data_IF_339278816235
#
_entry.id   IF_339278816235
#
_cell.length_a   1.000
_cell.length_b   1.000
_cell.length_c   1.000
_cell.angle_alpha   90.00
_cell.angle_beta   90.00
_cell.angle_gamma   90.00
#
_symmetry.space_group_name_H-M   'P 1'
#
loop_
_entity.id
_entity.type
_entity.pdbx_description
1 polymer ?
#
# COMPACT_ATOMS: atom_id res chain seq x y z
N UNK A 1 2.50 -5.28 -48.43
CA UNK A 1 1.61 -6.29 -47.93
C UNK A 1 0.69 -6.07 -46.65
N UNK A 2 -0.31 -5.18 -47.08
CA UNK A 2 -1.21 -5.27 -46.05
C UNK A 2 -1.43 -6.94 -45.30
N UNK A 3 -0.95 -6.80 -44.34
CA UNK A 3 -1.16 -8.22 -42.89
C UNK A 3 -2.18 -7.64 -42.17
N UNK A 4 -3.21 -7.81 -41.90
CA UNK A 4 -4.12 -7.41 -41.07
C UNK A 4 -3.99 -7.85 -39.88
N UNK A 5 -4.08 -6.62 -38.99
CA UNK A 5 -4.29 -6.04 -36.93
C UNK A 5 -5.07 -7.66 -36.66
N UNK A 6 -4.54 -8.21 -36.27
CA UNK A 6 -5.55 -9.39 -35.03
C UNK A 6 -6.59 -8.52 -34.61
N UNK A 7 -7.75 -8.22 -34.38
CA UNK A 7 -8.89 -7.83 -33.74
C UNK A 7 -9.10 -8.31 -32.48
N UNK A 8 -8.31 -8.69 -31.85
CA UNK A 8 -8.57 -8.77 -30.22
C UNK A 8 -7.28 -8.79 -29.30
N UNK A 9 -7.20 -7.39 -28.75
CA UNK A 9 -6.56 -7.39 -27.84
C UNK A 9 -7.15 -7.94 -26.22
N UNK A 10 -6.33 -9.11 -25.84
CA UNK A 10 -6.46 -9.54 -24.50
C UNK A 10 -6.75 -8.64 -23.69
N UNK A 11 -7.82 -8.18 -23.49
CA UNK A 11 -8.63 -7.66 -22.21
C UNK A 11 -8.47 -8.38 -20.71
N UNK A 12 -7.75 -8.22 -19.79
CA UNK A 12 -8.08 -8.73 -18.25
C UNK A 12 -9.04 -7.75 -17.90
N UNK A 13 -10.13 -9.06 -17.17
CA UNK A 13 -10.96 -9.30 -16.12
C UNK A 13 -10.66 -8.55 -14.85
N UNK A 14 -11.18 -7.09 -14.73
CA UNK A 14 -10.55 -6.80 -12.97
C UNK A 14 -11.69 -6.60 -12.05
N UNK A 15 -11.79 -7.15 -10.76
CA UNK A 15 -12.51 -6.52 -9.74
C UNK A 15 -11.75 -5.93 -8.60
N UNK A 16 -12.39 -4.85 -8.30
CA UNK A 16 -11.46 -4.26 -7.47
C UNK A 16 -12.74 -4.15 -6.06
N UNK A 17 -12.01 -4.51 -4.98
CA UNK A 17 -11.95 -5.15 -3.77
C UNK A 17 -11.65 -4.25 -2.99
N UNK A 18 -13.03 -3.17 -2.15
CA UNK A 18 -12.67 -2.40 -1.23
C UNK A 18 -12.40 -1.06 -2.06
N UNK A 19 -13.30 -0.63 -2.79
CA UNK A 19 -13.24 0.60 -3.64
C UNK A 19 -12.94 2.08 -2.40
N UNK A 20 -13.40 2.14 -1.64
CA UNK A 20 -13.53 3.44 -0.78
C UNK A 20 -14.59 4.68 -1.32
N UNK A 21 -14.17 5.48 -0.22
CA UNK A 21 -14.93 7.21 -0.57
C UNK A 21 -13.96 7.06 -2.06
N UNK A 22 -14.85 7.87 -3.15
CA UNK A 22 -13.83 9.19 -3.98
C UNK A 22 -13.55 10.24 -3.17
N UNK A 23 -12.01 10.28 -3.85
CA UNK A 23 -10.57 11.03 -3.45
C UNK A 23 -10.44 10.84 -1.60
N UNK A 24 -10.70 9.99 -1.02
CA UNK A 24 -10.42 9.37 -0.23
C UNK A 24 -9.19 7.49 -0.09
N UNK A 25 -10.28 6.97 -0.95
CA UNK A 25 -9.89 5.57 -0.60
C UNK A 25 -8.66 5.34 -1.70
N UNK A 26 -8.02 4.26 -1.21
CA UNK A 26 -6.84 3.66 -2.19
C UNK A 26 -7.61 3.11 -3.35
N UNK A 27 -8.83 2.08 -2.79
CA UNK A 27 -9.12 1.66 -4.52
C UNK A 27 -10.12 2.64 -5.38
N UNK A 28 -10.27 3.48 -5.04
CA UNK A 28 -10.63 4.74 -5.67
C UNK A 28 -9.69 5.13 -6.83
N UNK A 29 -8.40 5.61 -6.14
CA UNK A 29 -7.20 5.48 -6.93
C UNK A 29 -7.23 5.07 -8.41
N UNK A 30 -6.94 3.26 -7.38
CA UNK A 30 -7.04 2.55 -8.50
C UNK A 30 -7.77 2.46 -9.48
N UNK A 31 -9.27 2.66 -9.12
CA UNK A 31 -10.24 2.34 -9.90
C UNK A 31 -10.18 3.31 -11.17
N UNK A 32 -9.85 4.31 -11.09
CA UNK A 32 -10.01 5.79 -11.63
C UNK A 32 -8.67 5.39 -12.90
N UNK A 33 -7.85 4.69 -12.82
CA UNK A 33 -6.67 4.51 -13.40
C UNK A 33 -6.91 3.67 -14.17
N UNK A 34 -7.98 2.55 -13.72
CA UNK A 34 -8.08 1.10 -14.25
C UNK A 34 -9.21 1.52 -15.40
N UNK A 35 -9.68 2.48 -14.96
CA UNK A 35 -10.92 2.76 -16.37
C UNK A 35 -10.44 3.48 -17.24
N UNK A 36 -9.28 4.02 -17.36
CA UNK A 36 -8.87 4.83 -18.35
C UNK A 36 -7.72 3.60 -18.89
N UNK A 37 -7.53 2.66 -18.53
CA UNK A 37 -6.68 1.53 -19.40
C UNK A 37 -7.59 0.47 -20.46
N UNK A 38 -7.22 0.92 -21.72
CA UNK A 38 -7.64 0.22 -22.69
C UNK A 38 -7.57 -0.97 -22.90
N UNK A 39 -6.85 -2.31 -22.12
CA UNK A 39 -6.74 -3.27 -22.35
C UNK A 39 -7.23 -4.06 -20.91
N UNK A 40 -7.88 -3.38 -19.89
CA UNK A 40 -8.75 -3.49 -18.72
C UNK A 40 -10.24 -3.67 -19.11
N UNK A 41 -11.12 -4.44 -18.35
CA UNK A 41 -12.17 -4.15 -18.37
C UNK A 41 -12.47 -4.62 -16.83
N UNK A 42 -12.72 -3.21 -16.45
CA UNK A 42 -13.33 -3.52 -14.71
C UNK A 42 -14.91 -3.67 -14.94
N UNK A 43 -14.96 -5.68 -13.86
CA UNK A 43 -16.14 -6.28 -14.08
C UNK A 43 -16.99 -5.37 -12.87
N UNK A 44 -16.54 -5.34 -11.74
CA UNK A 44 -17.01 -4.97 -10.67
C UNK A 44 -15.90 -4.07 -9.14
N UNK A 45 -17.02 -3.76 -8.67
CA UNK A 45 -16.31 -3.17 -7.51
C UNK A 45 -17.30 -4.00 -6.68
N UNK A 46 -16.26 -3.83 -5.30
CA UNK A 46 -16.85 -4.93 -4.18
C UNK A 46 -16.71 -3.63 -2.89
N UNK A 47 -17.37 -3.39 -2.36
CA UNK A 47 -17.39 -2.04 -0.94
C UNK A 47 -18.28 -2.66 0.06
N UNK A 48 -17.60 -3.41 1.37
CA UNK A 48 -18.18 -3.79 2.41
C UNK A 48 -19.26 -3.01 3.27
N UNK A 49 -18.63 -2.24 3.14
CA UNK A 49 -19.37 -1.13 4.40
C UNK A 49 -20.38 0.08 3.36
N UNK A 50 -20.07 0.54 2.32
CA UNK A 50 -20.97 1.62 1.72
C UNK A 50 -21.89 0.99 1.13
N UNK A 51 -21.84 -0.48 0.61
CA UNK A 51 -23.03 -0.65 0.03
C UNK A 51 -23.52 -1.65 0.87
N UNK A 52 -23.23 -1.79 2.25
CA UNK A 52 -23.89 -2.72 3.16
C UNK A 52 -25.10 -1.57 4.21
N UNK A 53 -26.38 -2.12 3.28
CA UNK A 53 -27.56 -1.11 4.42
C UNK A 53 -27.44 -1.45 6.43
N UNK A 54 -27.01 -2.70 6.42
CA UNK A 54 -27.01 -2.50 8.07
C UNK A 54 -25.63 -2.04 8.43
N UNK A 55 -24.60 -1.64 7.65
CA UNK A 55 -23.43 -0.87 8.24
C UNK A 55 -23.58 0.50 7.79
N UNK A 56 -24.16 0.73 6.91
CA UNK A 56 -23.69 2.01 6.35
C UNK A 56 -25.42 2.10 6.00
N UNK A 57 -26.72 2.64 6.70
CA UNK A 57 -27.73 2.71 6.40
C UNK A 57 -28.19 3.85 5.93
N UNK A 58 -26.39 5.23 5.96
CA UNK A 58 -26.81 6.54 5.35
C UNK A 58 -25.67 6.28 4.37
N UNK A 59 -26.10 6.09 2.60
CA UNK A 59 -24.87 5.72 1.70
C UNK A 59 -24.44 7.32 1.52
N UNK A 60 -23.26 8.00 1.79
CA UNK A 60 -22.81 9.43 1.29
C UNK A 60 -23.09 9.71 -0.58
N UNK A 61 -23.55 10.74 -0.91
CA UNK A 61 -23.76 11.14 -1.89
C UNK A 61 -22.85 10.98 -2.99
N UNK A 62 -21.82 11.27 -2.47
CA UNK A 62 -20.52 11.00 -3.32
C UNK A 62 -20.38 10.31 -3.42
N UNK A 63 -20.57 8.22 -3.01
CA UNK A 63 -20.31 7.21 -3.31
C UNK A 63 -21.48 6.80 -3.77
N UNK A 64 -22.78 7.11 -3.67
CA UNK A 64 -23.94 6.75 -4.12
C UNK A 64 -23.95 7.26 -5.91
N UNK A 65 -23.26 8.15 -6.08
CA UNK A 65 -23.25 9.18 -7.66
C UNK A 65 -22.22 8.11 -8.39
N UNK A 66 -20.76 6.99 -7.81
CA UNK A 66 -20.05 7.12 -8.45
C UNK A 66 -20.58 5.64 -8.68
N UNK A 67 -21.21 5.12 -7.93
CA UNK A 67 -22.20 3.69 -8.16
C UNK A 67 -22.84 3.81 -9.53
N UNK A 68 -24.10 4.35 -9.11
CA UNK A 68 -24.69 5.05 -10.47
C UNK A 68 -24.30 5.44 -11.65
N UNK A 69 -23.28 5.73 -11.61
CA UNK A 69 -21.85 6.03 -12.69
C UNK A 69 -21.36 4.50 -13.40
N UNK A 70 -21.12 4.13 -11.88
CA UNK A 70 -20.19 2.46 -12.82
C UNK A 70 -21.30 1.63 -13.46
N UNK A 71 -22.21 1.92 -12.62
CA UNK A 71 -23.69 0.71 -13.25
C UNK A 71 -24.11 1.28 -14.51
N UNK A 72 -24.18 3.04 -14.96
CA UNK A 72 -24.12 3.23 -16.03
C UNK A 72 -23.38 2.91 -17.45
N UNK A 73 -22.36 2.48 -17.21
CA UNK A 73 -21.11 1.76 -17.97
C UNK A 73 -21.18 0.15 -17.62
N UNK A 74 -21.80 -0.46 -17.49
CA UNK A 74 -21.90 -1.84 -16.92
C UNK A 74 -21.05 -2.55 -15.80
N UNK A 75 -20.29 -2.13 -15.71
CA UNK A 75 -19.78 -2.15 -13.77
C UNK A 75 -20.20 -2.48 -12.34
N UNK A 76 -20.48 -3.86 -12.39
CA UNK A 76 -21.36 -4.28 -11.29
C UNK A 76 -20.81 -3.36 -9.83
N UNK A 77 -21.73 -3.24 -8.77
CA UNK A 77 -21.22 -3.12 -7.44
C UNK A 77 -22.35 -4.03 -6.69
N UNK A 78 -20.94 -4.48 -5.59
CA UNK A 78 -21.83 -5.48 -4.86
C UNK A 78 -21.08 -4.72 -2.96
N UNK A 79 -21.57 -5.34 -2.30
CA UNK A 79 -21.25 -5.38 -0.48
C UNK A 79 -20.23 -6.12 -0.27
N UNK A 80 -20.37 -7.60 -0.68
CA UNK A 80 -19.50 -8.66 -1.14
C UNK A 80 -18.98 -9.42 -2.30
N UNK A 81 -17.72 -9.79 -1.80
CA UNK A 81 -16.96 -10.58 -2.92
C UNK A 81 -17.90 -12.34 -2.64
N UNK A 82 -18.60 -12.32 -2.39
CA UNK A 82 -19.49 -13.71 -2.57
C UNK A 82 -20.63 -13.39 -3.00
N UNK A 83 -21.08 -12.49 -3.67
CA UNK A 83 -22.38 -11.83 -4.65
C UNK A 83 -21.68 -12.18 -6.03
N UNK A 84 -20.40 -12.45 -6.17
CA UNK A 84 -20.11 -12.12 -7.73
C UNK A 84 -20.48 -13.46 -8.45
N UNK A 85 -20.48 -13.63 -9.39
CA UNK A 85 -20.21 -15.30 -10.16
C UNK A 85 -18.83 -15.82 -9.73
N UNK A 86 -19.00 -16.84 -9.82
CA UNK A 86 -17.12 -17.15 -10.22
C UNK A 86 -16.62 -16.82 -11.58
N UNK A 87 -15.37 -16.93 -11.45
CA UNK A 87 -14.57 -15.90 -12.45
C UNK A 87 -14.53 -17.55 -13.32
N UNK A 88 -14.84 -17.21 -14.64
CA UNK A 88 -14.25 -18.16 -15.93
C UNK A 88 -13.34 -17.91 -16.78
N UNK A 89 -12.74 -16.68 -16.37
CA UNK A 89 -11.67 -16.09 -17.25
C UNK A 89 -10.62 -15.83 -16.21
N UNK A 90 -9.33 -15.62 -17.09
CA UNK A 90 -8.47 -15.18 -16.29
C UNK A 90 -8.70 -13.45 -16.03
N UNK A 91 -8.63 -13.48 -14.06
CA UNK A 91 -9.36 -12.73 -13.50
C UNK A 91 -8.27 -12.04 -12.61
N UNK A 92 -8.09 -10.48 -12.79
CA UNK A 92 -7.10 -9.81 -11.28
C UNK A 92 -8.33 -9.23 -10.44
N UNK A 93 -8.31 -9.84 -9.24
CA UNK A 93 -8.70 -9.15 -8.09
C UNK A 93 -7.61 -8.35 -7.32
N UNK A 94 -8.12 -6.94 -7.15
CA UNK A 94 -7.42 -5.96 -6.90
C UNK A 94 -8.33 -5.16 -4.84
N UNK A 95 -7.34 -5.71 -3.82
CA UNK A 95 -7.73 -5.77 -2.81
C UNK A 95 -6.93 -4.64 -2.31
N UNK A 96 -8.01 -3.57 -1.71
CA UNK A 96 -7.39 -2.37 -1.41
C UNK A 96 -8.25 -1.97 -0.14
N UNK A 97 -9.06 -3.56 0.87
CA UNK A 97 -9.25 -3.04 1.60
C UNK A 97 -8.84 -2.83 3.05
N UNK A 98 -9.07 -2.69 4.19
CA UNK A 98 -8.58 -2.40 5.77
C UNK A 98 -7.64 -3.24 5.69
N UNK A 99 -6.70 -3.23 6.30
CA UNK A 99 -5.80 -4.30 6.52
C UNK A 99 -5.75 -5.71 7.37
N UNK A 100 -7.25 -5.69 8.57
CA UNK A 100 -7.69 -6.47 9.19
C UNK A 100 -8.46 -7.55 8.59
N UNK A 101 -8.95 -7.26 7.41
CA UNK A 101 -10.10 -7.36 6.35
C UNK A 101 -9.54 -8.43 5.01
N UNK A 102 -8.70 -7.44 5.06
CA UNK A 102 -7.52 -8.38 3.86
C UNK A 102 -7.26 -9.54 3.70
N UNK A 103 -6.95 -10.64 4.36
CA UNK A 103 -6.52 -11.72 4.62
C UNK A 103 -7.94 -12.73 4.22
N UNK A 104 -9.19 -12.26 4.65
CA UNK A 104 -10.62 -12.53 4.43
C UNK A 104 -11.03 -12.17 2.55
N UNK A 105 -11.05 -11.18 2.70
CA UNK A 105 -11.06 -10.61 1.35
C UNK A 105 -10.02 -11.54 0.04
N UNK A 106 -9.09 -11.81 0.86
CA UNK A 106 -8.07 -12.45 -0.35
C UNK A 106 -8.13 -13.99 -0.19
N UNK A 107 -8.77 -14.73 0.58
CA UNK A 107 -9.19 -16.16 0.72
C UNK A 107 -10.63 -16.10 -0.46
N UNK A 108 -11.40 -14.91 -0.07
CA UNK A 108 -12.85 -14.89 -1.00
C UNK A 108 -12.81 -15.14 -2.40
N UNK A 109 -11.83 -14.03 -3.10
CA UNK A 109 -11.35 -13.64 -4.02
C UNK A 109 -10.85 -15.03 -4.82
N UNK A 110 -9.47 -15.50 -4.38
CA UNK A 110 -8.91 -16.84 -4.75
C UNK A 110 -10.43 -18.49 -5.11
N UNK A 111 -11.04 -18.02 -3.62
CA UNK A 111 -12.45 -19.13 -3.88
C UNK A 111 -13.29 -18.65 -5.15
N UNK A 112 -13.25 -17.51 -5.36
CA UNK A 112 -13.90 -17.36 -6.82
C UNK A 112 -13.38 -17.50 -7.94
N UNK A 113 -11.82 -18.06 -7.92
CA UNK A 113 -11.49 -18.26 -8.65
C UNK A 113 -10.46 -16.93 -9.88
N UNK A 114 -10.08 -15.69 -8.93
CA UNK A 114 -9.27 -15.18 -9.09
C UNK A 114 -7.26 -15.60 -9.78
N UNK A 115 -7.10 -15.66 -10.93
CA UNK A 115 -5.72 -15.79 -11.01
C UNK A 115 -4.93 -14.79 -10.68
N UNK A 116 -4.86 -14.02 -10.48
CA UNK A 116 -4.16 -12.75 -9.90
C UNK A 116 -4.86 -11.83 -8.96
N UNK A 117 -3.85 -11.58 -7.68
CA UNK A 117 -4.16 -11.08 -6.89
C UNK A 117 -3.38 -9.50 -7.39
N UNK A 118 -3.59 -8.40 -6.94
CA UNK A 118 -2.36 -7.43 -6.51
C UNK A 118 -3.41 -6.77 -4.66
N UNK A 119 -2.16 -6.69 -3.94
CA UNK A 119 -2.86 -6.88 -3.13
C UNK A 119 -2.26 -5.55 -2.27
N UNK A 120 -3.13 -4.41 -1.96
CA UNK A 120 -2.29 -3.01 -1.21
C UNK A 120 -1.78 -3.63 -0.37
N UNK A 121 -0.64 -3.04 0.64
CA UNK A 121 0.03 -2.75 1.40
C UNK A 121 -0.56 -2.39 2.86
N UNK A 122 -0.35 -2.97 3.91
CA UNK A 122 0.60 -3.89 4.46
C UNK A 122 0.00 -5.44 4.36
N UNK A 123 -0.99 -5.73 3.62
CA UNK A 123 -1.71 -6.76 2.73
C UNK A 123 -2.28 -7.73 4.29
N UNK A 124 -1.47 -7.73 5.78
CA UNK A 124 -2.29 -8.60 6.71
C UNK A 124 -1.81 -7.78 8.09
N UNK A 125 -2.45 -8.27 9.23
CA UNK A 125 -1.81 -7.68 10.68
C UNK A 125 -0.87 -8.23 10.53
N UNK A 126 -1.06 -9.61 10.40
CA UNK A 126 0.82 -10.20 10.56
C UNK A 126 1.14 -11.30 9.61
N UNK A 127 2.67 -11.37 9.80
CA UNK A 127 3.15 -12.39 9.27
C UNK A 127 2.98 -13.50 8.84
N UNK A 128 2.65 -14.00 9.81
CA UNK A 128 1.78 -15.66 9.56
C UNK A 128 0.56 -15.41 8.87
N UNK A 129 -0.35 -14.61 8.69
CA UNK A 129 -1.80 -14.27 7.78
C UNK A 129 -0.93 -14.09 6.52
N UNK A 130 0.24 -13.50 5.97
CA UNK A 130 0.61 -13.47 4.97
C UNK A 130 1.28 -14.42 4.45
N UNK A 131 1.64 -15.45 5.34
CA UNK A 131 2.29 -16.49 5.07
C UNK A 131 1.32 -17.65 4.88
N UNK A 132 0.09 -17.47 5.44
CA UNK A 132 -1.05 -18.30 5.39
C UNK A 132 -1.28 -18.00 3.99
N UNK A 133 -1.79 -16.73 3.53
CA UNK A 133 -2.01 -16.21 2.13
C UNK A 133 -1.71 -16.52 0.64
N UNK A 134 0.50 -16.51 1.21
CA UNK A 134 0.91 -16.69 0.43
C UNK A 134 0.90 -18.64 0.09
N UNK A 135 0.54 -19.52 1.11
CA UNK A 135 0.41 -21.10 0.88
C UNK A 135 -0.67 -21.31 0.34
N UNK A 136 -2.04 -20.77 0.53
CA UNK A 136 -2.97 -20.76 -0.65
C UNK A 136 -2.73 -19.90 -2.00
N UNK A 137 -2.13 -19.39 -1.93
CA UNK A 137 -2.03 -18.97 -3.71
C UNK A 137 -0.70 -19.56 -4.46
N UNK A 138 -0.09 -20.16 -3.64
CA UNK A 138 0.35 -21.40 -4.07
C UNK A 138 -0.01 -22.55 -4.44
N UNK A 139 -1.00 -23.19 -3.58
CA UNK A 139 -1.83 -24.14 -3.86
C UNK A 139 -2.53 -24.31 -5.00
N UNK A 140 -3.24 -22.80 -5.02
CA UNK A 140 -4.10 -22.51 -5.96
C UNK A 140 -3.82 -22.22 -7.66
N UNK A 141 -2.10 -21.81 -7.40
CA UNK A 141 -1.74 -21.42 -9.15
C UNK A 141 -2.09 -19.73 -8.94
N UNK A 142 -2.16 -18.94 -7.79
CA UNK A 142 -2.95 -17.67 -7.98
C UNK A 142 -1.57 -16.93 -7.58
N UNK A 143 -1.50 -16.10 -9.20
CA UNK A 143 -0.42 -14.66 -8.80
C UNK A 143 -0.74 -13.51 -7.93
N UNK A 144 0.50 -13.51 -7.05
CA UNK A 144 0.66 -12.24 -6.04
C UNK A 144 1.28 -11.14 -6.36
N UNK A 145 0.98 -9.87 -6.46
CA UNK A 145 1.62 -8.50 -6.55
C UNK A 145 1.21 -7.96 -5.09
N UNK A 146 2.20 -7.44 -4.59
CA UNK A 146 1.81 -6.54 -3.68
C UNK A 146 2.28 -4.69 -3.93
N UNK A 147 1.35 -4.03 -3.48
CA UNK A 147 1.34 -2.63 -3.88
C UNK A 147 2.92 -1.72 -3.78
N UNK A 148 3.79 -2.37 -3.24
CA UNK A 148 4.84 -1.36 -3.17
C UNK A 148 5.19 -0.45 -4.41
N UNK A 149 4.45 0.55 -4.60
CA UNK A 149 4.66 1.02 -5.78
C UNK A 149 5.91 2.05 -5.73
N UNK A 150 6.59 2.55 -4.60
CA UNK A 150 7.69 2.98 -4.26
C UNK A 150 8.80 2.33 -5.30
N UNK A 151 8.84 1.05 -5.33
CA UNK A 151 10.36 0.33 -6.12
C UNK A 151 9.99 0.51 -7.18
N UNK A 152 9.44 1.00 -8.14
CA UNK A 152 8.88 1.50 -9.24
C UNK A 152 9.15 2.77 -10.12
N UNK A 153 9.12 3.95 -8.50
CA UNK A 153 9.17 5.43 -8.84
C UNK A 153 10.61 5.79 -9.64
N UNK A 154 10.55 6.95 -10.14
CA UNK A 154 11.86 7.68 -10.60
C UNK A 154 12.60 7.70 -10.31
N UNK A 155 12.67 8.63 -8.90
CA UNK A 155 13.65 9.16 -8.00
C UNK A 155 14.14 7.81 -7.23
N UNK A 156 13.07 6.31 -6.87
CA UNK A 156 14.31 6.02 -6.10
C UNK A 156 15.27 4.94 -7.39
N UNK A 157 14.65 4.78 -8.46
CA UNK A 157 15.57 4.18 -9.88
C UNK A 157 16.48 4.63 -9.74
N UNK A 158 16.66 6.28 -9.40
CA UNK A 158 17.78 6.99 -10.30
C UNK A 158 18.72 6.83 -8.74
N UNK A 159 18.27 6.90 -7.84
CA UNK A 159 19.29 6.97 -6.42
C UNK A 159 20.02 5.51 -5.96
N UNK A 160 19.00 4.23 -6.34
CA UNK A 160 19.71 2.96 -6.51
C UNK A 160 20.42 2.86 -7.72
N UNK A 161 20.59 3.83 -8.62
CA UNK A 161 21.48 3.40 -10.05
C UNK A 161 22.65 4.20 -9.71
N UNK A 162 22.77 5.17 -9.09
CA UNK A 162 23.35 6.15 -8.82
C UNK A 162 24.60 5.06 -7.71
N UNK A 163 23.62 4.76 -6.34
CA UNK A 163 24.13 4.10 -5.46
C UNK A 163 25.51 2.46 -6.00
N UNK A 164 24.84 1.82 -7.00
CA UNK A 164 25.26 0.88 -7.48
C UNK A 164 26.54 1.58 -8.01
N UNK A 165 26.80 2.41 -8.68
CA UNK A 165 27.87 3.04 -9.69
C UNK A 165 28.54 3.81 -8.37
N UNK A 166 28.59 3.90 -7.33
CA UNK A 166 28.86 5.25 -6.63
C UNK A 166 29.75 3.59 -4.76
N UNK A 167 31.20 3.63 -5.13
CA UNK A 167 31.43 2.39 -3.70
C UNK A 167 31.17 2.99 -2.64
N UNK A 168 31.10 2.35 -1.60
CA UNK A 168 31.19 2.60 -0.38
C UNK A 168 29.91 4.27 -0.30
N UNK A 169 28.95 4.02 -1.20
CA UNK A 169 28.03 5.14 -0.70
C UNK A 169 26.68 4.90 -0.20
N UNK A 170 25.63 5.76 0.60
CA UNK A 170 24.54 5.95 1.42
C UNK A 170 23.74 6.22 0.90
N UNK A 171 22.92 5.39 0.77
CA UNK A 171 21.19 5.79 -0.14
C UNK A 171 20.18 6.09 1.91
N UNK A 172 19.97 7.39 1.28
CA UNK A 172 18.97 7.74 2.82
C UNK A 172 17.61 8.06 2.16
N UNK A 173 16.50 7.16 2.35
CA UNK A 173 14.76 7.43 2.06
C UNK A 173 14.22 8.52 2.91
N UNK A 174 13.75 9.43 2.25
CA UNK A 174 12.54 10.26 3.16
C UNK A 174 11.30 10.06 2.50
N UNK A 175 10.32 9.62 3.75
CA UNK A 175 8.84 9.13 3.04
C UNK A 175 8.49 10.69 4.05
N UNK A 176 7.30 11.53 3.50
CA UNK A 176 6.74 12.78 4.11
C UNK A 176 4.96 12.32 3.56
N UNK A 177 4.25 12.11 4.94
CA UNK A 177 2.96 12.86 4.46
C UNK A 177 2.63 14.08 4.98
N UNK A 178 1.50 14.25 4.43
CA UNK A 178 0.66 15.95 4.83
C UNK A 178 0.04 16.15 5.71
N UNK A 179 -0.02 14.80 7.04
CA UNK A 179 -0.95 15.70 8.14
C UNK A 179 -0.53 16.46 8.62
N UNK A 180 -1.29 17.32 9.09
CA UNK A 180 -1.20 18.44 9.97
C UNK A 180 -0.84 17.77 11.57
N UNK A 181 -0.49 18.29 12.17
CA UNK A 181 -0.24 18.37 13.72
C UNK A 181 -1.70 17.59 14.12
N UNK A 182 -2.44 18.45 13.83
CA UNK A 182 -3.91 17.92 14.42
C UNK A 182 -4.78 16.92 13.96
N UNK A 183 -4.24 16.75 13.27
CA UNK A 183 -4.83 14.96 12.58
C UNK A 183 -4.67 13.91 13.04
N UNK A 184 -3.66 14.35 13.60
CA UNK A 184 -2.26 13.24 14.17
C UNK A 184 -3.53 12.20 15.03
N UNK A 185 -4.42 12.36 15.95
CA UNK A 185 -5.67 11.35 16.59
C UNK A 185 -6.19 11.08 15.60
N UNK A 186 -6.39 11.26 14.55
CA UNK A 186 -7.37 10.74 13.78
C UNK A 186 -6.45 9.36 12.98
N UNK A 187 -5.31 10.00 12.57
CA UNK A 187 -4.25 9.61 11.66
C UNK A 187 -3.91 8.52 12.57
N UNK A 188 -3.35 7.95 13.55
CA UNK A 188 -2.98 7.18 14.87
C UNK A 188 -4.36 5.44 14.84
N UNK A 189 -5.30 6.55 15.23
CA UNK A 189 -6.33 5.75 15.23
C UNK A 189 -6.91 4.71 14.13
N UNK A 190 -6.94 5.27 12.40
CA UNK A 190 -6.89 4.75 11.53
C UNK A 190 -6.48 4.21 10.88
N UNK A 191 -5.04 4.34 11.03
CA UNK A 191 -3.50 3.30 11.33
C UNK A 191 -3.09 3.08 12.19
N UNK A 192 -4.09 1.94 12.99
CA UNK A 192 -3.65 1.26 14.23
C UNK A 192 -2.17 0.40 14.07
N UNK A 193 -2.34 -0.37 12.94
CA UNK A 193 -0.93 -0.89 12.42
C UNK A 193 0.42 -0.48 12.99
N UNK A 194 0.20 1.15 13.03
CA UNK A 194 1.40 1.95 13.79
C UNK A 194 2.17 2.42 12.13
N UNK A 195 3.42 3.31 12.42
CA UNK A 195 3.91 4.35 11.36
C UNK A 195 4.57 3.22 10.71
N UNK A 196 5.74 2.55 11.15
CA UNK A 196 5.60 0.99 10.42
C UNK A 196 5.53 0.59 9.29
N UNK A 197 4.21 0.21 9.89
CA UNK A 197 3.32 -0.80 8.50
C UNK A 197 2.96 -0.14 7.65
N UNK A 198 2.37 0.93 8.47
CA UNK A 198 1.20 1.46 7.62
C UNK A 198 1.95 2.80 6.59
N UNK A 199 3.13 3.44 6.84
CA UNK A 199 3.47 4.32 6.39
C UNK A 199 5.13 4.27 5.43
N UNK A 200 6.35 3.84 6.72
CA UNK A 200 7.91 3.18 6.22
C UNK A 200 7.45 1.72 5.44
N UNK A 201 6.51 1.35 4.74
CA UNK A 201 6.55 0.19 4.64
C UNK A 201 6.73 0.12 3.48
N UNK A 202 6.74 0.95 2.51
CA UNK A 202 7.55 1.00 0.99
C UNK A 202 9.09 1.34 1.46
N UNK A 203 9.38 2.18 2.14
CA UNK A 203 11.14 2.06 2.34
C UNK A 203 11.53 0.82 3.00
N UNK A 204 10.92 0.14 3.59
CA UNK A 204 11.73 -1.30 4.34
C UNK A 204 11.43 -2.32 3.40
N UNK A 205 9.99 -1.95 2.39
CA UNK A 205 10.46 -2.84 0.79
C UNK A 205 11.83 -2.84 0.04
N UNK A 206 11.73 -1.01 0.02
CA UNK A 206 13.21 -0.75 -0.55
C UNK A 206 14.48 -1.35 -0.46
N UNK A 207 14.59 -1.25 1.06
CA UNK A 207 15.85 -1.86 1.98
C UNK A 207 15.97 -3.48 1.93
N UNK A 208 14.73 -4.10 1.47
CA UNK A 208 14.65 -5.71 1.17
C UNK A 208 15.51 -5.45 -0.39
N UNK A 209 14.51 -5.47 -1.05
CA UNK A 209 14.29 -5.41 -2.65
C UNK A 209 16.14 -5.26 -3.36
N UNK A 210 16.33 -3.92 -2.86
CA UNK A 210 17.27 -3.53 -3.34
C UNK A 210 18.92 -3.23 -2.70
N UNK A 211 19.05 -3.34 -1.45
CA UNK A 211 19.75 -3.16 -0.34
C UNK A 211 20.37 -4.38 0.00
N UNK A 212 19.77 -5.69 0.10
CA UNK A 212 19.51 -7.14 0.74
C UNK A 212 19.65 -6.93 1.90
N UNK A 213 18.85 -5.96 2.85
CA UNK A 213 18.35 -5.81 4.29
C UNK A 213 17.61 -6.85 4.50
N UNK A 214 17.32 -7.99 5.36
CA UNK A 214 16.96 -8.81 5.90
C UNK A 214 17.63 -8.94 7.57
N UNK A 215 16.34 -9.60 8.32
CA UNK A 215 17.33 -10.12 9.50
C UNK A 215 19.08 -10.96 9.57
N UNK A 216 19.27 -11.86 8.60
CA UNK A 216 20.15 -12.63 8.46
C UNK A 216 21.55 -11.30 7.95
N UNK A 217 20.94 -10.66 7.44
CA UNK A 217 22.38 -9.32 6.70
C UNK A 217 22.48 -8.18 7.59
N UNK A 218 21.42 -8.07 8.60
CA UNK A 218 21.86 -7.25 9.77
C UNK A 218 22.82 -7.05 10.22
N UNK A 219 23.89 -6.14 10.33
CA UNK A 219 25.04 -6.10 11.21
C UNK A 219 24.72 -5.15 12.12
N UNK A 220 24.42 -4.13 12.24
CA UNK A 220 24.12 -3.17 13.09
C UNK A 220 23.22 -1.90 12.42
N UNK A 221 22.44 -2.15 13.40
CA UNK A 221 20.74 -0.88 13.82
C UNK A 221 20.62 0.29 14.51
N UNK A 222 20.67 1.32 14.18
CA UNK A 222 20.71 2.77 14.79
C UNK A 222 19.68 3.75 14.54
N UNK A 223 18.65 4.18 15.53
CA UNK A 223 17.75 4.75 15.59
C UNK A 223 18.44 6.02 15.94
N UNK A 224 18.03 7.45 14.69
CA UNK A 224 19.03 8.64 15.49
C UNK A 224 17.33 9.38 16.47
N UNK A 225 17.83 9.54 17.92
CA UNK A 225 16.87 9.67 18.76
C UNK A 225 16.71 11.27 19.11
N UNK A 226 17.38 12.12 18.07
CA UNK A 226 17.28 13.54 18.33
C UNK A 226 15.94 13.66 17.88
N UNK A 227 15.02 14.82 18.58
CA UNK A 227 13.56 14.89 18.86
C UNK A 227 13.66 16.29 17.24
N UNK A 228 14.48 16.09 16.22
CA UNK A 228 14.01 16.95 15.26
C UNK A 228 13.85 16.04 14.27
N UNK A 229 14.49 14.41 14.44
CA UNK A 229 13.77 13.86 13.50
C UNK A 229 13.32 12.67 13.68
N UNK A 230 12.86 12.34 15.28
CA UNK A 230 12.54 11.45 16.05
C UNK A 230 11.36 11.71 16.69
N UNK A 231 10.33 11.33 17.29
CA UNK A 231 9.03 12.05 17.96
C UNK A 231 7.99 11.04 18.21
N UNK A 232 8.12 9.86 19.18
CA UNK A 232 6.84 9.50 19.97
C UNK A 232 5.85 10.15 20.80
N UNK A 233 5.23 9.98 19.82
CA UNK A 233 3.46 10.27 20.73
C UNK A 233 2.75 9.50 21.40
N UNK A 234 1.86 10.20 21.99
CA UNK A 234 0.89 9.26 23.45
C UNK A 234 -0.15 10.36 23.30
N UNK A 235 -1.47 9.92 22.02
CA UNK A 235 -2.63 10.77 21.90
C UNK A 235 -4.09 10.25 22.38
N UNK A 236 -4.71 10.99 22.67
CA UNK A 236 -6.37 10.40 22.99
C UNK A 236 -6.84 9.90 21.48
N UNK A 237 -7.37 8.87 21.74
CA UNK A 237 -8.25 8.37 20.74
C UNK A 237 -9.49 9.12 20.54
N UNK A 238 -9.85 9.64 18.95
CA UNK A 238 -11.02 10.22 19.33
C UNK A 238 -12.10 8.91 18.87
N UNK A 239 -13.28 9.96 19.69
CA UNK A 239 -14.16 8.62 20.03
C UNK A 239 -14.66 7.66 21.05
N UNK A 240 -13.45 8.07 22.01
CA UNK A 240 -13.64 7.28 23.54
C UNK A 240 -14.08 8.73 24.28
N UNK A 241 -14.97 7.85 25.55
CA UNK A 241 -15.07 8.98 26.55
C UNK A 241 -14.90 8.71 28.44
N UNK A 242 -14.50 9.63 28.74
CA UNK A 242 -14.35 9.57 30.39
C UNK A 242 -15.51 8.63 31.04
N UNK A 243 -15.07 7.77 31.88
CA UNK A 243 -14.11 7.72 32.38
C UNK A 243 -12.83 6.70 32.23
N UNK A 244 -13.49 5.86 31.02
CA UNK A 244 -12.82 5.20 29.88
C UNK A 244 -12.13 5.65 28.80
N UNK A 245 -11.13 6.70 28.94
CA UNK A 245 -10.20 7.26 27.46
C UNK A 245 -9.41 5.88 27.12
N UNK A 246 -9.26 6.12 25.51
CA UNK A 246 -8.18 4.81 25.37
C UNK A 246 -7.34 6.06 24.47
N UNK A 247 -5.81 5.91 24.71
CA UNK A 247 -4.92 6.39 24.37
C UNK A 247 -4.39 5.88 23.32
N UNK A 248 -3.90 6.05 22.36
CA UNK A 248 -2.60 5.00 21.19
C UNK A 248 -1.16 6.03 21.09
N UNK A 249 -0.27 5.10 21.05
CA UNK A 249 1.34 5.61 21.09
C UNK A 249 1.73 4.86 19.44
N UNK A 250 2.21 6.23 19.02
CA UNK A 250 2.71 5.57 17.78
C UNK A 250 4.09 6.90 17.59
N UNK A 251 4.70 6.72 16.32
CA UNK A 251 5.68 7.91 16.15
C UNK A 251 5.10 9.07 14.85
N UNK A 252 5.14 9.87 14.97
CA UNK A 252 4.78 11.03 14.60
C UNK A 252 5.95 11.01 13.09
N UNK A 253 7.25 10.88 13.88
CA UNK A 253 8.48 11.06 12.82
C UNK A 253 9.33 10.11 13.39
N UNK A 254 10.43 9.67 12.63
CA UNK A 254 11.06 8.67 13.00
C UNK A 254 12.14 8.42 12.11
N UNK A 255 13.55 8.23 12.49
CA UNK A 255 14.83 7.94 11.11
C UNK A 255 15.63 7.14 12.27
N UNK A 256 16.29 6.30 11.03
CA UNK A 256 16.93 4.79 11.50
C UNK A 256 17.88 5.21 10.73
N UNK A 257 19.09 4.24 10.31
CA UNK A 257 20.39 3.70 9.83
C UNK A 257 20.32 2.19 10.41
N UNK A 258 20.49 1.23 9.06
CA UNK A 258 21.22 0.32 8.71
C UNK A 258 22.22 -0.30 8.11
N UNK A 259 22.94 -1.04 8.82
CA UNK A 259 24.62 -1.62 8.03
C UNK A 259 24.48 -2.99 8.10
N UNK A 260 24.37 -3.23 6.58
CA UNK A 260 24.13 -5.03 6.45
C UNK A 260 25.62 -5.30 6.71
N UNK A 261 26.11 -6.96 6.85
CA UNK A 261 27.42 -7.43 6.76
C UNK A 261 28.20 -7.08 5.94
N UNK A 262 27.57 -7.33 4.91
CA UNK A 262 28.71 -6.64 3.39
C UNK A 262 28.85 -5.10 3.47
N UNK A 263 28.44 -4.59 4.69
CA UNK A 263 28.69 -3.25 4.69
C UNK A 263 28.02 -2.08 3.95
N UNK A 264 26.84 -2.62 3.17
CA UNK A 264 25.83 -1.69 2.88
C UNK A 264 25.10 -1.16 4.05
N UNK A 265 24.95 0.32 3.67
CA UNK A 265 24.53 1.63 4.53
C UNK A 265 23.33 2.12 3.94
N UNK A 266 22.23 1.99 4.38
CA UNK A 266 20.75 2.74 4.37
C UNK A 266 20.58 3.27 5.83
N UNK A 267 19.31 4.75 5.10
CA UNK A 267 18.77 4.85 5.89
C UNK A 267 17.48 5.15 5.27
N UNK A 268 16.52 5.67 6.68
CA UNK A 268 14.96 5.79 6.50
C UNK A 268 14.33 7.35 7.26
N UNK A 269 13.79 7.84 6.76
CA UNK A 269 13.22 9.06 7.41
C UNK A 269 12.01 8.69 7.32
N UNK A 270 10.85 9.06 8.28
CA UNK A 270 9.71 8.97 8.20
C UNK A 270 8.95 9.68 8.41
N UNK A 271 8.38 11.16 8.02
CA UNK A 271 7.60 11.88 9.20
C UNK A 271 6.35 12.35 8.10
N UNK A 272 5.18 12.10 9.61
CA UNK A 272 3.56 12.16 9.51
C UNK A 272 3.22 13.83 8.81
N UNK A 273 4.10 14.76 9.41
CA UNK A 273 3.67 15.95 8.58
C UNK A 273 4.76 16.62 8.46
N UNK A 274 5.36 15.87 7.44
CA UNK A 274 6.67 16.13 6.67
C UNK A 274 6.36 16.91 5.13
N UNK A 275 5.02 17.34 4.93
CA UNK A 275 5.01 17.86 3.59
C UNK A 275 4.36 16.12 2.51
N UNK A 276 3.97 17.04 1.24
CA UNK A 276 3.72 15.88 0.11
C UNK A 276 5.09 15.63 -0.98
N UNK A 277 6.57 15.35 -0.09
CA UNK A 277 7.71 15.06 -0.87
C UNK A 277 8.26 14.39 -0.26
N UNK A 278 8.42 12.78 -1.21
CA UNK A 278 8.84 12.00 -0.41
C UNK A 278 10.43 12.27 -1.36
N UNK A 279 11.65 12.08 -0.89
CA UNK A 279 12.69 12.06 -2.07
C UNK A 279 13.75 11.13 -1.16
N UNK A 280 14.75 10.48 -2.02
CA UNK A 280 15.98 9.85 -2.15
C UNK A 280 17.56 10.28 -2.06
N UNK A 281 18.72 10.23 -1.14
CA UNK A 281 19.45 11.11 -1.42
C UNK A 281 20.73 10.01 -1.26
N UNK A 282 21.32 9.95 -2.20
CA UNK A 282 22.76 9.40 -2.08
C UNK A 282 24.08 10.26 -1.78
N UNK A 283 24.96 9.71 -0.83
CA UNK A 283 25.92 10.12 -0.41
C UNK A 283 27.22 9.18 -0.46
N UNK A 284 28.01 10.30 -0.97
CA UNK A 284 29.64 8.96 -1.17
C UNK A 284 30.34 9.00 0.46
N UNK A 285 31.36 8.40 0.44
CA UNK A 285 32.07 7.75 1.38
C UNK A 285 32.53 9.18 2.52
N UNK A 286 33.11 10.61 1.81
CA UNK A 286 33.16 11.26 2.85
C UNK A 286 31.63 12.17 3.26
N UNK A 287 30.31 11.53 2.74
CA UNK A 287 29.57 12.24 3.09
C UNK A 287 28.66 13.25 2.18
N UNK A 288 28.94 13.34 1.10
CA UNK A 288 29.14 14.35 0.35
C UNK A 288 27.47 14.02 -0.42
N UNK A 289 26.94 14.51 -0.44
CA UNK A 289 25.63 14.27 -1.56
C UNK A 289 25.83 14.44 -3.22
N UNK A 290 25.36 13.28 -3.74
CA UNK A 290 25.31 13.47 -5.34
C UNK A 290 24.19 13.64 -5.97
N UNK A 291 24.86 14.41 -6.78
CA UNK A 291 23.71 14.76 -8.19
C UNK A 291 23.10 14.01 -8.52
N UNK A 292 21.84 13.44 -8.77
CA UNK A 292 21.24 12.45 -9.51
C UNK A 292 20.18 12.60 -10.61
#
# INVERSE_FOLDING_TARGET
MNGNRPDTADTLDVVLVGCGMPKKGMGWYHLTQLLEMKNVNVRAIVEPFFLNDELCPKVPPAFAQLVASLESKGVMAVSSVDDLEKFEKPTLCLIAGRTPDNPKLFRQCVNKGASIIFLEKPGAPSVKELEEMRDLANERDVMVYIGYNKNVTPYVQSAVTLSRKTPNSQVSFVHNNSYDTSDLPECFTRNSEGMLKNMAIHELALLVTFFNVTVDTISDFKVDTSKEVSEKLTIWQPGTSMPDPVYITDFSRVKFEITTKNGTKVSVQANRCGGNVSRAEVRDREGKELEQ
#
